data_IF_903002139673
#
_entry.id   IF_903002139673
#
_cell.length_a   1.000
_cell.length_b   1.000
_cell.length_c   1.000
_cell.angle_alpha   90.00
_cell.angle_beta   90.00
_cell.angle_gamma   90.00
#
_symmetry.space_group_name_H-M   'P 1'
#
loop_
_entity.id
_entity.type
_entity.pdbx_description
1 polymer ?
#
# COMPACT_ATOMS: atom_id res chain seq x y z
N UNK A 1 -20.07 -0.41 -37.04
CA UNK A 1 -20.35 0.41 -36.03
C UNK A 1 -20.68 -0.71 -34.82
N UNK A 2 -19.64 -1.95 -34.28
CA UNK A 2 -19.88 -2.55 -33.50
C UNK A 2 -18.38 -2.81 -32.65
N UNK A 3 -17.69 -2.23 -33.30
CA UNK A 3 -16.49 -2.13 -32.06
C UNK A 3 -16.52 -1.04 -30.55
N UNK A 4 -17.57 -0.06 -30.99
CA UNK A 4 -17.54 0.10 -29.51
C UNK A 4 -18.55 -0.42 -28.35
N UNK A 5 -19.15 -1.28 -28.56
CA UNK A 5 -20.14 -1.57 -27.87
C UNK A 5 -19.42 -3.08 -26.53
N UNK A 6 -18.50 -3.40 -27.19
CA UNK A 6 -17.68 -4.37 -26.23
C UNK A 6 -16.88 -3.62 -25.19
N UNK A 7 -16.67 -2.44 -25.31
CA UNK A 7 -15.91 -1.62 -24.62
C UNK A 7 -16.13 -1.53 -22.96
N UNK A 8 -17.38 -1.56 -22.88
CA UNK A 8 -18.72 -1.72 -21.48
C UNK A 8 -18.60 -2.88 -20.68
N UNK A 9 -18.45 -4.13 -21.48
CA UNK A 9 -19.01 -5.52 -20.73
C UNK A 9 -16.99 -5.97 -19.26
N UNK A 10 -16.07 -5.26 -19.80
CA UNK A 10 -15.13 -5.54 -18.50
C UNK A 10 -14.90 -4.43 -17.59
N UNK A 11 -16.10 -3.72 -16.85
CA UNK A 11 -15.78 -3.61 -15.37
C UNK A 11 -15.31 -4.68 -14.39
N UNK A 12 -14.13 -5.29 -15.22
CA UNK A 12 -13.39 -6.58 -14.01
C UNK A 12 -12.89 -5.83 -12.79
N UNK A 13 -13.10 -6.10 -11.65
CA UNK A 13 -12.17 -6.16 -10.45
C UNK A 13 -10.63 -5.70 -10.87
N UNK A 14 -10.39 -5.13 -11.33
CA UNK A 14 -8.71 -5.00 -11.35
C UNK A 14 -8.46 -5.27 -10.09
N UNK A 15 -7.55 -6.51 -9.68
CA UNK A 15 -6.78 -7.00 -8.82
C UNK A 15 -5.85 -5.86 -8.77
N UNK A 16 -5.32 -5.65 -7.24
CA UNK A 16 -4.04 -4.37 -6.74
C UNK A 16 -3.15 -5.33 -7.73
N UNK A 17 -2.52 -6.68 -7.41
CA UNK A 17 -2.02 -7.55 -7.89
C UNK A 17 -1.48 -7.41 -9.11
N UNK A 18 -2.54 -7.24 -10.35
CA UNK A 18 -2.21 -6.81 -12.19
C UNK A 18 -1.70 -5.75 -11.81
N UNK A 19 -2.11 -4.68 -11.19
CA UNK A 19 -1.31 -3.01 -11.19
C UNK A 19 0.14 -3.45 -11.00
N UNK A 20 0.35 -3.69 -9.73
CA UNK A 20 1.77 -4.55 -9.31
C UNK A 20 2.44 -5.19 -10.20
N UNK A 21 1.98 -5.87 -10.70
CA UNK A 21 2.67 -6.90 -12.12
C UNK A 21 3.08 -6.04 -13.32
N UNK A 22 2.04 -5.25 -13.37
CA UNK A 22 1.87 -3.88 -14.89
C UNK A 22 3.27 -2.95 -14.52
N UNK A 23 3.36 -2.38 -12.86
CA UNK A 23 4.42 -1.40 -12.90
C UNK A 23 5.80 -2.23 -12.36
N UNK A 24 5.59 -3.35 -12.03
CA UNK A 24 7.21 -4.16 -11.91
C UNK A 24 8.06 -4.50 -13.25
N UNK A 25 6.91 -4.90 -14.25
CA UNK A 25 7.62 -5.29 -15.40
C UNK A 25 8.12 -3.78 -16.29
N UNK A 26 7.31 -2.60 -16.27
CA UNK A 26 7.94 -0.86 -16.60
C UNK A 26 9.42 -0.65 -15.83
N UNK A 27 9.67 -1.11 -14.52
CA UNK A 27 10.66 -1.02 -13.66
C UNK A 27 11.63 -1.89 -14.04
N UNK A 28 11.37 -2.99 -14.85
CA UNK A 28 12.60 -4.15 -15.16
C UNK A 28 12.88 -5.01 -13.39
N UNK A 29 12.02 -4.96 -12.77
CA UNK A 29 12.41 -5.15 -11.49
C UNK A 29 11.92 -7.30 -11.78
N UNK A 30 12.87 -7.74 -11.95
CA UNK A 30 12.72 -9.13 -11.63
C UNK A 30 11.86 -9.50 -10.07
N UNK A 31 10.76 -9.80 -10.35
CA UNK A 31 10.54 -10.37 -8.40
C UNK A 31 10.60 -11.53 -8.70
N UNK A 32 10.81 -12.25 -7.60
CA UNK A 32 11.06 -13.99 -7.24
C UNK A 32 9.73 -14.36 -7.14
N UNK A 33 9.06 -15.14 -8.22
CA UNK A 33 8.15 -15.95 -7.52
C UNK A 33 7.80 -16.19 -6.43
N UNK A 34 6.67 -15.61 -5.18
CA UNK A 34 6.71 -16.04 -3.71
C UNK A 34 5.47 -16.98 -3.99
N UNK A 35 5.69 -17.92 -3.74
CA UNK A 35 4.40 -19.35 -3.26
C UNK A 35 3.61 -18.81 -2.56
N UNK A 36 2.21 -19.33 -3.03
CA UNK A 36 1.07 -18.40 -2.20
C UNK A 36 1.19 -19.90 -1.42
N UNK A 37 0.77 -18.82 0.31
CA UNK A 37 0.27 -19.87 1.14
C UNK A 37 -0.69 -19.33 1.58
N UNK A 38 -1.91 -19.53 1.05
CA UNK A 38 -3.39 -19.12 1.57
C UNK A 38 -3.19 -20.05 2.64
N UNK A 39 -3.66 -19.41 3.86
CA UNK A 39 -4.48 -20.32 4.77
C UNK A 39 -5.49 -19.42 5.53
N UNK A 40 -6.51 -20.36 4.97
CA UNK A 40 -7.84 -19.89 5.05
C UNK A 40 -8.41 -19.60 6.67
N UNK A 41 -8.87 -18.72 6.83
CA UNK A 41 -9.70 -17.95 8.18
C UNK A 41 -10.87 -17.66 8.11
N UNK A 42 -12.06 -18.55 7.94
CA UNK A 42 -13.48 -17.98 8.01
C UNK A 42 -13.31 -17.14 9.56
N UNK A 43 -13.92 -16.51 8.79
CA UNK A 43 -15.12 -15.70 10.55
C UNK A 43 -16.82 -15.02 9.88
N UNK A 44 -17.46 -15.75 10.10
CA UNK A 44 -18.73 -15.85 10.09
C UNK A 44 -19.18 -14.39 10.26
N UNK A 45 -19.52 -13.61 9.52
CA UNK A 45 -20.26 -12.24 10.21
C UNK A 45 -21.74 -12.52 10.72
N UNK A 46 -22.09 -12.17 11.93
CA UNK A 46 -23.54 -12.10 12.32
C UNK A 46 -23.29 -10.44 12.49
N UNK A 47 -24.72 -9.81 12.08
CA UNK A 47 -25.16 -8.73 11.63
C UNK A 47 -25.52 -8.03 13.20
N UNK A 48 -25.26 -6.68 13.54
CA UNK A 48 -25.90 -5.91 14.46
C UNK A 48 -25.35 -4.58 13.96
N UNK A 49 -26.59 -3.51 13.17
CA UNK A 49 -26.64 -2.10 13.30
C UNK A 49 -26.58 -1.68 14.72
N UNK A 50 -25.41 -0.83 15.08
CA UNK A 50 -25.49 0.15 16.05
C UNK A 50 -24.46 1.23 15.76
N UNK A 51 -24.22 2.19 15.60
CA UNK A 51 -23.67 3.05 15.30
C UNK A 51 -22.18 3.12 15.89
N UNK A 52 -20.64 3.38 15.48
CA UNK A 52 -19.78 2.55 16.90
C UNK A 52 -18.94 3.57 16.93
N UNK A 53 -18.97 3.82 18.53
CA UNK A 53 -18.16 4.47 18.72
C UNK A 53 -16.69 3.89 18.30
N UNK A 54 -16.01 4.56 17.82
CA UNK A 54 -14.87 3.89 17.04
C UNK A 54 -13.91 2.64 18.30
N UNK A 55 -14.02 1.57 18.96
CA UNK A 55 -13.39 1.07 19.62
C UNK A 55 -11.93 0.69 18.57
N UNK A 56 -11.17 1.65 19.89
CA UNK A 56 -9.58 1.26 18.96
C UNK A 56 -8.98 -0.15 19.09
N UNK A 57 -9.06 -0.19 17.47
CA UNK A 57 -8.39 -1.64 16.67
C UNK A 57 -7.55 -2.39 17.74
N UNK A 58 -7.23 -3.58 17.94
CA UNK A 58 -6.32 -3.88 18.01
C UNK A 58 -4.95 -3.88 17.59
N UNK A 59 -3.92 -2.95 17.93
CA UNK A 59 -2.94 -3.04 16.98
C UNK A 59 -1.81 -4.14 17.62
N UNK A 60 -1.48 -5.34 16.93
CA UNK A 60 -0.58 -6.01 17.80
C UNK A 60 0.99 -5.56 17.65
N UNK A 61 2.03 -6.15 18.58
CA UNK A 61 3.17 -5.55 18.78
C UNK A 61 3.85 -5.52 17.46
N UNK A 62 4.07 -6.23 16.39
CA UNK A 62 4.85 -6.48 15.34
C UNK A 62 4.36 -4.85 14.43
N UNK A 63 2.84 -4.91 14.45
CA UNK A 63 2.51 -3.52 13.71
C UNK A 63 2.87 -1.82 13.76
N UNK A 64 3.13 -2.20 15.49
CA UNK A 64 3.84 -1.51 16.15
C UNK A 64 4.99 -1.23 15.74
N UNK A 65 6.09 -1.72 15.67
CA UNK A 65 7.82 -1.64 15.35
C UNK A 65 7.31 -1.68 14.16
N UNK A 66 6.78 -2.30 13.26
CA UNK A 66 6.63 -1.84 11.70
C UNK A 66 6.43 -0.41 11.21
N UNK A 67 5.42 0.17 11.99
CA UNK A 67 5.21 1.65 12.06
C UNK A 67 5.80 2.42 12.30
N UNK A 68 6.55 2.43 13.44
CA UNK A 68 7.60 3.15 13.90
C UNK A 68 8.91 2.73 13.12
N UNK A 69 9.17 1.84 12.68
CA UNK A 69 10.35 1.42 12.10
C UNK A 69 10.23 2.49 10.25
N UNK A 70 8.80 2.63 9.99
CA UNK A 70 8.31 2.83 8.45
C UNK A 70 8.91 4.38 9.05
N UNK A 71 8.18 4.64 9.93
CA UNK A 71 8.43 6.42 10.42
C UNK A 71 9.54 6.84 10.16
N UNK A 72 10.55 6.18 10.92
CA UNK A 72 12.30 6.46 10.90
C UNK A 72 12.97 6.36 9.24
N UNK A 73 12.30 4.99 8.22
CA UNK A 73 12.62 5.50 6.84
C UNK A 73 12.16 6.33 6.58
N UNK A 74 10.97 6.81 6.75
CA UNK A 74 10.32 8.38 6.04
C UNK A 74 10.86 9.55 6.42
N UNK A 75 12.01 9.43 7.52
CA UNK A 75 12.47 10.56 8.26
C UNK A 75 13.66 10.64 7.58
N UNK A 76 14.62 9.29 7.74
CA UNK A 76 15.77 9.32 6.63
C UNK A 76 15.76 9.61 5.10
N UNK A 77 14.63 9.33 4.58
CA UNK A 77 14.60 9.80 3.06
C UNK A 77 14.45 11.16 3.20
N UNK A 78 13.45 11.89 4.04
CA UNK A 78 13.90 13.73 4.37
C UNK A 78 15.07 14.15 4.28
N UNK A 79 15.91 13.51 5.31
CA UNK A 79 16.88 13.75 6.04
C UNK A 79 18.21 13.72 4.48
N UNK A 80 18.07 12.48 3.73
CA UNK A 80 18.65 12.99 2.18
C UNK A 80 18.62 13.39 1.10
N UNK A 81 16.71 13.83 1.36
CA UNK A 81 16.32 14.81 0.32
C UNK A 81 16.91 16.76 0.67
N UNK A 82 16.85 16.93 2.04
CA UNK A 82 17.47 18.15 2.33
C UNK A 82 18.99 18.18 2.06
N UNK A 83 19.99 16.80 2.28
CA UNK A 83 21.01 17.28 1.75
C UNK A 83 21.42 16.86 0.35
N UNK A 84 20.93 16.40 -0.54
CA UNK A 84 20.89 15.89 -1.67
C UNK A 84 20.94 17.68 -2.66
N UNK A 85 22.40 17.45 -3.20
CA UNK A 85 22.27 18.73 -4.60
C UNK A 85 21.65 18.37 -5.68
N UNK A 86 21.96 16.84 -6.35
CA UNK A 86 21.82 15.76 -6.98
C UNK A 86 20.50 15.78 -7.69
N UNK A 87 19.99 16.64 -8.84
CA UNK A 87 18.50 16.94 -9.06
C UNK A 87 17.92 15.47 -9.51
N UNK A 88 18.62 14.50 -9.97
CA UNK A 88 18.55 13.00 -10.09
C UNK A 88 18.02 12.39 -8.62
N UNK A 89 18.96 12.49 -7.74
CA UNK A 89 18.86 11.80 -6.18
C UNK A 89 17.70 12.39 -5.68
N UNK A 90 17.69 13.68 -5.77
CA UNK A 90 15.86 14.40 -5.63
C UNK A 90 14.76 13.90 -5.77
N UNK A 91 14.73 13.51 -7.10
CA UNK A 91 13.65 12.84 -7.67
C UNK A 91 13.31 11.46 -7.78
N UNK A 92 14.72 10.48 -7.57
CA UNK A 92 14.16 9.44 -6.91
C UNK A 92 13.83 9.25 -5.59
N UNK A 93 14.56 10.35 -4.44
CA UNK A 93 14.05 9.67 -3.24
C UNK A 93 12.56 10.38 -2.95
N UNK A 94 11.84 11.66 -4.00
CA UNK A 94 10.55 11.43 -4.21
C UNK A 94 9.61 10.54 -4.80
N UNK A 95 10.09 9.91 -5.50
CA UNK A 95 9.64 8.79 -6.11
C UNK A 95 9.56 8.02 -5.49
N UNK A 96 10.48 7.08 -4.41
CA UNK A 96 10.48 6.43 -3.19
C UNK A 96 9.70 6.77 -2.44
N UNK A 97 9.65 7.80 -1.95
CA UNK A 97 8.96 8.39 -0.72
C UNK A 97 7.26 8.41 -1.29
N UNK A 98 6.93 8.52 -2.47
CA UNK A 98 5.42 8.29 -2.76
C UNK A 98 4.83 6.76 -3.00
N UNK A 99 5.65 5.79 -3.72
CA UNK A 99 5.79 4.44 -3.37
C UNK A 99 5.51 3.80 -1.91
N UNK A 100 6.23 4.50 -1.31
CA UNK A 100 6.47 3.61 -0.07
C UNK A 100 4.86 4.21 1.03
N UNK A 101 4.51 5.82 0.55
CA UNK A 101 3.28 6.14 0.80
C UNK A 101 1.69 5.30 0.68
N UNK A 102 2.30 4.85 -0.95
CA UNK A 102 1.34 3.79 -1.60
C UNK A 102 1.31 2.48 -0.29
N UNK A 103 2.44 1.72 -0.25
CA UNK A 103 2.48 1.02 0.56
C UNK A 103 1.93 0.91 1.82
N UNK A 104 2.34 2.12 2.44
CA UNK A 104 1.65 2.25 3.98
C UNK A 104 -0.02 2.45 3.59
N UNK A 105 -0.60 2.78 2.89
CA UNK A 105 -1.95 3.51 2.86
C UNK A 105 -2.54 2.19 2.68
N UNK A 106 -1.96 0.99 1.35
CA UNK A 106 -2.85 -0.27 1.32
C UNK A 106 -2.81 -1.38 2.50
N UNK A 107 -1.52 -0.90 3.31
CA UNK A 107 -1.26 -1.83 4.69
C UNK A 107 -1.69 -1.54 5.58
N UNK A 108 -2.33 -0.50 5.85
CA UNK A 108 -2.86 0.31 7.42
C UNK A 108 -3.08 -0.79 8.46
N UNK A 109 -3.30 -1.93 8.28
CA UNK A 109 -3.20 -3.03 9.12
C UNK A 109 -1.86 -3.09 10.09
N UNK A 110 -0.48 -3.67 8.84
CA UNK A 110 0.60 -3.77 8.95
C UNK A 110 1.72 -2.48 9.49
N UNK A 111 1.55 -0.95 8.98
CA UNK A 111 1.59 0.33 9.25
C UNK A 111 0.44 1.35 9.58
N UNK A 112 0.14 0.87 11.19
CA UNK A 112 -1.07 1.79 11.52
C UNK A 112 -0.55 3.01 12.00
N UNK A 113 -1.13 3.95 11.55
CA UNK A 113 -1.26 5.45 11.69
C UNK A 113 0.40 6.29 11.57
N UNK A 114 0.99 5.67 10.49
CA UNK A 114 1.87 6.03 9.50
C UNK A 114 1.90 7.49 8.85
N UNK A 115 0.55 7.17 7.39
CA UNK A 115 0.05 8.28 7.28
C UNK A 115 -1.23 8.56 8.08
N UNK A 116 -1.18 9.90 8.80
CA UNK A 116 -2.77 9.75 9.03
C UNK A 116 -3.80 10.16 7.80
N UNK A 117 -4.30 9.61 7.87
CA UNK A 117 -5.47 10.05 6.86
C UNK A 117 -6.15 11.23 7.61
N UNK A 118 -6.55 12.27 6.45
CA UNK A 118 -7.11 13.19 6.44
C UNK A 118 -8.55 13.11 7.21
N UNK A 119 -8.62 12.81 8.04
CA UNK A 119 -10.24 12.54 8.36
C UNK A 119 -10.60 14.11 9.03
#
# INVERSE_FOLDING_TARGET
MKALKERRKNQGVVSAGDVFQELAKELGVKTPATEANAENGEVTSEEAEERPRKKRRYIGKSARINAELMKEALRELKKAYARSYQPEVVDSIEGAVLLLKVIIAENEDVFPGVIKGKE
#
